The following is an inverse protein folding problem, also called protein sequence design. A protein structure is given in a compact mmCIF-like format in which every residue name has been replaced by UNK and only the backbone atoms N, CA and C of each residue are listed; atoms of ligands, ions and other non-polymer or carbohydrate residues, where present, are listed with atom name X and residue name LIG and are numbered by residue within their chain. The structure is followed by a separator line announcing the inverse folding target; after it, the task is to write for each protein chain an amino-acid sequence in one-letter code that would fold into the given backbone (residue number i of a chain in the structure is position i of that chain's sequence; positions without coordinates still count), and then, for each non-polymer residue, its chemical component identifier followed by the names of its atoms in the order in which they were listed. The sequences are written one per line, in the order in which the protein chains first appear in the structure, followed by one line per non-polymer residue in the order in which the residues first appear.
data_IF_949322807262
#
_entry.id   IF_949322807262
#
_cell.length_a   1.000
_cell.length_b   1.000
_cell.length_c   1.000
_cell.angle_alpha   90.00
_cell.angle_beta   90.00
_cell.angle_gamma   90.00
#
_symmetry.space_group_name_H-M   'P 1'
#
loop_
_entity.id
_entity.type
_entity.pdbx_description
1 polymer ?
#
# COMPACT_ATOMS: atom_id res chain seq x y z
N UNK A 1 15.72 28.91 12.86
CA UNK A 1 15.23 29.06 14.28
C UNK A 1 14.59 27.63 14.63
N UNK A 2 15.04 27.41 15.77
CA UNK A 2 14.89 26.21 16.73
C UNK A 2 13.68 26.39 17.68
N UNK A 3 12.63 25.64 17.58
CA UNK A 3 11.19 25.76 18.28
C UNK A 3 11.16 24.44 18.89
N UNK A 4 11.07 24.50 20.23
CA UNK A 4 10.84 23.11 21.15
C UNK A 4 9.28 23.00 21.32
N UNK A 5 8.69 22.14 21.44
CA UNK A 5 7.34 21.45 22.46
C UNK A 5 7.45 20.14 23.01
N UNK A 6 6.40 20.26 24.26
CA UNK A 6 6.57 19.47 24.86
C UNK A 6 5.36 18.44 24.82
N UNK A 7 5.11 17.19 24.64
CA UNK A 7 4.01 16.21 23.83
C UNK A 7 4.12 15.30 25.23
N UNK A 8 2.69 14.94 25.24
CA UNK A 8 2.46 13.98 26.08
C UNK A 8 2.07 12.69 25.47
N UNK A 9 2.35 11.75 25.34
CA UNK A 9 2.25 10.46 24.64
C UNK A 9 1.91 9.49 25.46
N UNK A 10 1.23 8.48 24.84
CA UNK A 10 0.96 6.75 25.85
C UNK A 10 1.71 6.41 25.60
N UNK A 11 2.23 5.20 26.45
CA UNK A 11 3.42 4.16 26.27
C UNK A 11 2.95 3.16 25.33
N UNK A 12 2.10 2.49 24.92
CA UNK A 12 1.55 1.99 23.50
C UNK A 12 2.69 2.44 22.44
N UNK A 13 2.23 3.90 22.13
CA UNK A 13 2.56 4.74 20.77
C UNK A 13 4.60 4.73 21.17
N UNK A 14 4.50 5.01 22.71
CA UNK A 14 5.87 4.90 22.60
C UNK A 14 7.22 3.56 22.72
N UNK A 15 6.36 2.81 22.96
CA UNK A 15 6.73 1.20 21.93
C UNK A 15 7.00 1.24 20.88
N UNK A 16 6.06 2.04 20.16
CA UNK A 16 5.79 1.78 18.45
C UNK A 16 7.05 1.97 17.84
N UNK A 17 7.46 3.80 18.62
CA UNK A 17 8.66 4.80 18.24
C UNK A 17 10.30 4.01 18.64
N UNK A 18 9.84 3.17 19.62
CA UNK A 18 11.06 2.20 19.66
C UNK A 18 12.38 2.02 18.77
N UNK A 19 11.55 1.44 17.79
CA UNK A 19 12.92 0.87 17.10
C UNK A 19 13.85 2.17 16.15
N UNK A 20 13.01 3.54 15.52
CA UNK A 20 13.46 4.69 15.28
C UNK A 20 14.44 5.04 16.20
N UNK A 21 14.27 4.93 17.71
CA UNK A 21 14.75 6.25 18.79
C UNK A 21 16.19 5.02 18.88
N UNK A 22 15.86 3.21 18.94
CA UNK A 22 17.58 3.03 18.72
C UNK A 22 18.06 2.96 17.46
N UNK A 23 17.55 3.07 16.58
CA UNK A 23 18.35 3.79 15.06
C UNK A 23 19.01 4.98 15.19
N UNK A 24 18.30 5.82 16.38
CA UNK A 24 19.32 6.93 16.45
C UNK A 24 19.59 7.50 17.84
N UNK A 25 20.65 5.85 18.11
CA UNK A 25 20.64 5.63 19.16
C UNK A 25 20.30 6.65 20.67
N UNK A 26 19.00 6.41 20.88
CA UNK A 26 18.26 7.10 21.74
C UNK A 26 17.79 8.31 21.90
N UNK A 27 18.20 9.20 19.99
CA UNK A 27 17.60 10.20 19.94
C UNK A 27 16.57 10.49 19.85
N UNK A 28 15.02 10.61 20.37
CA UNK A 28 14.17 10.85 20.43
C UNK A 28 13.33 11.77 18.99
N UNK A 29 14.20 13.05 19.38
CA UNK A 29 13.85 14.10 18.63
C UNK A 29 14.73 13.34 16.79
N UNK A 30 15.41 13.13 17.10
CA UNK A 30 15.77 12.16 15.31
C UNK A 30 14.90 11.87 14.80
N UNK A 31 14.41 10.75 15.85
CA UNK A 31 13.68 9.65 14.95
C UNK A 31 11.88 10.50 14.84
N UNK A 32 11.69 11.26 15.89
CA UNK A 32 10.53 12.33 16.04
C UNK A 32 10.80 12.67 14.17
N UNK A 33 11.71 13.61 14.00
CA UNK A 33 11.45 14.05 13.50
C UNK A 33 11.68 13.47 11.70
N UNK A 34 11.95 12.50 12.03
CA UNK A 34 12.49 11.33 10.66
C UNK A 34 10.86 10.74 10.48
N UNK A 35 10.16 10.54 11.60
CA UNK A 35 8.65 10.24 11.04
C UNK A 35 8.01 10.96 10.70
N UNK A 36 8.01 12.21 11.02
CA UNK A 36 6.99 13.64 10.83
C UNK A 36 7.76 13.83 8.92
N UNK A 37 8.74 13.82 8.72
CA UNK A 37 9.46 13.58 7.65
C UNK A 37 8.67 12.83 6.45
N UNK A 38 8.82 11.58 7.25
CA UNK A 38 8.34 10.26 6.40
C UNK A 38 6.64 10.53 5.94
N UNK A 39 5.93 10.93 7.51
CA UNK A 39 4.50 11.10 7.35
C UNK A 39 3.79 12.52 6.24
N UNK A 40 5.26 13.35 6.08
CA UNK A 40 5.12 14.44 4.76
C UNK A 40 5.05 13.99 3.98
N UNK A 41 5.71 12.87 3.56
CA UNK A 41 6.13 11.99 2.54
C UNK A 41 4.86 11.02 2.24
N UNK A 42 3.92 10.99 3.23
CA UNK A 42 2.86 10.33 3.37
C UNK A 42 1.27 10.87 3.13
N UNK A 43 1.41 12.68 3.20
CA UNK A 43 0.61 13.11 3.87
C UNK A 43 -0.01 13.33 2.68
N UNK A 44 -1.44 13.71 2.09
CA UNK A 44 -1.87 13.98 0.94
C UNK A 44 -2.62 15.14 0.39
N UNK A 45 -0.93 16.00 0.44
CA UNK A 45 -1.28 17.23 -0.52
C UNK A 45 -1.67 17.02 -1.48
N UNK A 46 -2.57 17.40 -2.11
CA UNK A 46 -2.99 18.06 -3.50
C UNK A 46 -3.96 16.66 -4.03
N UNK A 47 -5.51 16.53 -3.50
CA UNK A 47 -6.32 16.40 -4.95
C UNK A 47 -5.86 14.91 -5.78
N UNK A 48 -6.15 12.90 -5.45
CA UNK A 48 -6.10 12.19 -6.43
C UNK A 48 -6.55 11.16 -5.23
N UNK A 49 -7.84 10.39 -5.97
CA UNK A 49 -7.82 9.26 -5.53
C UNK A 49 -6.66 7.69 -5.67
N UNK A 50 -5.67 8.35 -5.41
CA UNK A 50 -4.21 7.52 -6.12
C UNK A 50 -3.56 7.16 -4.82
N UNK A 51 -3.12 6.20 -4.34
CA UNK A 51 -2.40 5.79 -3.26
C UNK A 51 -1.28 6.30 -4.34
N UNK A 52 -0.15 7.13 -3.26
CA UNK A 52 1.44 7.75 -3.87
C UNK A 52 2.00 6.31 -3.60
N UNK A 53 3.28 6.71 -4.77
CA UNK A 53 4.04 5.48 -4.78
C UNK A 53 5.15 5.28 -3.72
N UNK A 54 5.09 6.24 -2.84
CA UNK A 54 6.19 5.96 -1.50
C UNK A 54 5.61 5.09 -0.57
N UNK A 55 3.75 5.36 -0.75
CA UNK A 55 2.75 5.14 0.29
C UNK A 55 3.07 3.32 -0.14
N UNK A 56 2.63 3.48 -1.02
CA UNK A 56 2.72 2.07 -1.76
C UNK A 56 3.95 1.36 -2.37
N UNK A 57 5.05 1.19 -1.87
CA UNK A 57 6.47 0.90 -1.70
C UNK A 57 6.93 0.89 -0.26
N UNK A 58 6.29 1.30 0.69
CA UNK A 58 6.64 1.10 2.43
C UNK A 58 5.43 -0.09 2.13
N UNK A 59 3.93 -0.26 1.65
CA UNK A 59 3.28 -1.28 2.00
C UNK A 59 4.11 -2.60 1.20
N UNK A 60 4.71 -2.42 0.56
CA UNK A 60 5.21 -3.25 -0.61
C UNK A 60 6.31 -4.28 1.11
N UNK A 61 6.83 -3.49 1.36
CA UNK A 61 8.40 -3.88 2.32
C UNK A 61 7.49 -4.46 3.45
N UNK A 62 6.62 -3.65 4.24
CA UNK A 62 5.44 -4.00 5.67
C UNK A 62 5.10 -5.76 5.20
N UNK A 63 4.30 -5.52 4.09
CA UNK A 63 3.69 -7.03 3.92
C UNK A 63 4.52 -7.93 3.25
N UNK A 64 5.91 -7.83 3.35
CA UNK A 64 6.37 -9.24 3.60
C UNK A 64 6.11 -10.06 3.95
N UNK A 65 5.24 -10.89 3.53
CA UNK A 65 4.92 -12.17 4.61
C UNK A 65 3.79 -12.25 5.10
N UNK A 66 3.17 -11.02 5.07
CA UNK A 66 2.10 -11.18 5.12
C UNK A 66 0.79 -10.17 4.58
N UNK A 67 -0.33 -10.74 5.06
CA UNK A 67 -1.92 -10.43 4.19
C UNK A 67 -1.54 -8.67 3.72
N UNK A 68 -2.33 -8.15 3.33
CA UNK A 68 -2.43 -6.47 3.09
C UNK A 68 -3.58 -6.55 3.88
N UNK A 69 -3.74 -5.41 5.08
CA UNK A 69 -4.96 -5.30 5.68
C UNK A 69 -5.72 -4.68 4.45
N UNK A 70 -7.42 -5.24 4.82
CA UNK A 70 -8.24 -4.46 4.26
C UNK A 70 -8.99 -3.72 4.23
N UNK A 71 -8.95 -2.63 5.12
CA UNK A 71 -9.13 -1.14 5.25
C UNK A 71 -8.13 -0.60 3.85
N UNK A 72 -7.16 -1.12 3.96
CA UNK A 72 -5.75 -0.12 3.05
C UNK A 72 -6.33 -0.98 1.09
N UNK A 73 -6.96 -2.06 1.28
CA UNK A 73 -7.23 -2.42 0.14
C UNK A 73 -8.65 -1.12 -0.15
N UNK A 74 -9.44 -1.18 0.39
CA UNK A 74 -10.63 -0.24 0.81
C UNK A 74 -10.24 0.88 -0.16
N UNK A 75 -8.80 1.24 -0.16
CA UNK A 75 -8.49 2.84 0.23
C UNK A 75 -7.69 2.69 -1.93
N UNK A 76 -7.13 1.63 -1.85
CA UNK A 76 -6.75 1.22 -3.28
C UNK A 76 -7.81 1.16 -4.65
N UNK A 77 -8.68 0.29 -4.08
CA UNK A 77 -9.54 -0.28 -4.75
C UNK A 77 -10.91 0.48 -4.39
N UNK A 78 -11.45 1.10 -5.35
CA UNK A 78 -13.26 1.14 -5.20
C UNK A 78 -13.70 0.25 -5.76
N UNK A 79 -14.54 -0.05 -4.78
CA UNK A 79 -15.29 -1.38 -5.60
C UNK A 79 -16.66 -0.82 -6.33
N UNK A 80 -17.02 0.31 -5.91
CA UNK A 80 -17.98 0.87 -7.02
C UNK A 80 -17.56 0.91 -8.58
N UNK A 81 -16.13 1.22 -8.81
CA UNK A 81 -15.83 1.36 -10.20
C UNK A 81 -15.74 -0.25 -10.57
N UNK A 82 -16.18 -1.24 -10.00
CA UNK A 82 -15.31 -2.63 -10.63
C UNK A 82 -16.90 -3.67 -10.58
N UNK A 83 -17.52 -3.26 -11.71
CA UNK A 83 -18.40 -4.19 -11.88
C UNK A 83 -18.63 -5.47 -13.12
N UNK A 84 -17.28 -5.86 -12.74
CA UNK A 84 -17.02 -6.87 -14.15
C UNK A 84 -15.50 -6.88 -14.24
N UNK A 85 -14.93 -8.51 -14.67
CA UNK A 85 -13.46 -8.71 -14.00
C UNK A 85 -12.90 -7.80 -15.03
N UNK A 86 -13.22 -8.00 -16.77
CA UNK A 86 -12.46 -6.73 -17.49
C UNK A 86 -12.49 -5.68 -16.91
N UNK A 87 -13.08 -5.44 -16.24
CA UNK A 87 -12.64 -3.74 -15.37
C UNK A 87 -11.85 -3.58 -14.72
N UNK A 88 -12.00 -4.98 -13.70
CA UNK A 88 -10.92 -5.26 -12.43
C UNK A 88 -9.62 -5.49 -13.79
N UNK A 89 -9.68 -6.17 -14.64
CA UNK A 89 -8.52 -6.31 -15.28
C UNK A 89 -7.53 -4.95 -15.65
N UNK A 90 -8.11 -3.66 -16.45
CA UNK A 90 -8.16 -3.02 -16.77
C UNK A 90 -8.08 -1.76 -15.47
N UNK A 91 -8.54 -1.59 -14.70
CA UNK A 91 -8.34 -0.99 -13.60
C UNK A 91 -6.51 -1.23 -12.90
N UNK A 92 -6.61 -2.42 -12.23
CA UNK A 92 -5.24 -2.84 -11.82
C UNK A 92 -4.31 -2.51 -12.52
N UNK A 93 -4.28 -2.67 -14.09
CA UNK A 93 -2.74 -2.72 -15.07
C UNK A 93 -2.71 -1.10 -15.15
N UNK A 94 -3.90 0.03 -15.18
CA UNK A 94 -3.55 1.40 -15.49
C UNK A 94 -2.98 2.04 -14.46
N UNK A 95 -3.36 1.03 -12.98
CA UNK A 95 -2.80 1.55 -11.66
C UNK A 95 -1.08 1.10 -11.61
N UNK A 96 -1.34 0.05 -12.23
CA UNK A 96 0.11 -0.88 -12.01
C UNK A 96 1.08 0.09 -12.97
N UNK A 97 1.10 0.26 -13.88
CA UNK A 97 1.57 1.54 -15.09
C UNK A 97 1.99 2.89 -14.46
N UNK A 98 0.30 4.05 -14.07
CA UNK A 98 0.44 4.63 -13.14
C UNK A 98 2.01 4.97 -11.94
N UNK A 99 2.15 3.83 -11.50
CA UNK A 99 3.27 3.61 -10.43
C UNK A 99 4.36 2.90 -10.91
N UNK A 100 4.32 2.84 -12.41
CA UNK A 100 6.00 2.10 -12.65
C UNK A 100 6.42 0.65 -12.30
N UNK A 101 5.11 0.11 -12.12
CA UNK A 101 5.39 -0.88 -11.09
C UNK A 101 5.88 -2.45 -12.16
N UNK A 102 5.86 -2.25 -13.14
CA UNK A 102 6.49 -3.28 -13.89
C UNK A 102 5.80 -4.25 -13.30
N UNK A 103 4.66 -4.72 -13.52
CA UNK A 103 3.57 -5.62 -13.28
C UNK A 103 2.92 -5.61 -14.57
N UNK A 104 2.73 -6.98 -15.26
CA UNK A 104 1.33 -7.07 -15.82
C UNK A 104 0.56 -7.94 -15.33
N UNK A 105 -0.59 -7.66 -15.71
CA UNK A 105 -1.44 -8.78 -14.86
C UNK A 105 -2.98 -8.96 -16.29
N UNK A 106 -2.68 -10.31 -16.17
CA UNK A 106 -4.18 -10.63 -17.31
C UNK A 106 -4.95 -11.83 -16.43
N UNK A 107 -6.22 -11.60 -16.71
CA UNK A 107 -7.11 -12.21 -16.32
C UNK A 107 -8.05 -13.25 -17.29
N UNK A 108 -8.01 -14.57 -17.58
CA UNK A 108 -8.96 -15.61 -18.18
C UNK A 108 -10.12 -15.79 -17.43
N UNK A 109 -11.61 -15.16 -17.77
CA UNK A 109 -12.77 -16.08 -17.70
C UNK A 109 -13.81 -16.44 -18.52
N UNK A 110 -14.39 -17.17 -17.86
CA UNK A 110 -15.76 -17.65 -18.59
C UNK A 110 -16.94 -16.72 -18.90
N UNK A 111 -16.93 -15.96 -17.88
CA UNK A 111 -18.05 -14.77 -17.84
C UNK A 111 -17.39 -13.71 -17.15
N UNK A 112 -17.88 -12.14 -17.91
CA UNK A 112 -17.08 -11.24 -16.96
C UNK A 112 -17.95 -10.79 -15.61
N UNK A 113 -19.13 -11.35 -15.74
CA UNK A 113 -20.16 -10.76 -14.21
C UNK A 113 -20.21 -11.71 -13.41
N UNK A 114 -20.34 -13.29 -13.46
CA UNK A 114 -19.87 -14.11 -12.76
C UNK A 114 -19.30 -15.44 -13.05
N UNK A 115 -17.95 -15.28 -13.12
CA UNK A 115 -16.73 -16.48 -13.35
C UNK A 115 -16.89 -17.23 -12.81
N UNK A 116 -17.36 -18.56 -13.39
CA UNK A 116 -17.01 -20.02 -12.89
C UNK A 116 -15.84 -20.57 -12.69
N UNK A 117 -14.59 -20.14 -13.57
CA UNK A 117 -13.61 -20.04 -13.90
C UNK A 117 -12.76 -18.79 -13.72
N UNK A 118 -11.63 -18.82 -13.46
CA UNK A 118 -10.72 -17.83 -13.63
C UNK A 118 -9.44 -18.27 -13.37
N UNK A 119 -8.54 -17.90 -14.42
CA UNK A 119 -7.02 -17.66 -14.43
C UNK A 119 -6.54 -16.81 -14.75
N UNK A 120 -5.45 -16.80 -13.31
CA UNK A 120 -4.89 -15.22 -13.13
C UNK A 120 -3.41 -15.47 -13.41
N UNK A 121 -3.25 -14.47 -14.30
CA UNK A 121 -1.74 -14.70 -15.16
C UNK A 121 -0.99 -13.15 -14.32
N UNK A 122 0.18 -13.50 -13.61
CA UNK A 122 0.81 -12.53 -12.90
C UNK A 122 2.46 -12.16 -13.06
N UNK A 123 2.85 -11.28 -14.27
CA UNK A 123 4.27 -10.89 -14.59
C UNK A 123 5.06 -9.98 -13.93
N UNK A 124 6.13 -10.31 -12.90
CA UNK A 124 6.37 -9.14 -12.78
C UNK A 124 7.50 -9.73 -11.72
N UNK A 125 8.13 -8.76 -10.65
CA UNK A 125 9.08 -9.59 -9.79
C UNK A 125 8.42 -10.58 -8.26
N UNK A 126 9.06 -11.38 -7.82
CA UNK A 126 8.42 -12.45 -7.02
C UNK A 126 8.18 -11.55 -6.04
N UNK A 127 8.40 -10.35 -5.00
CA UNK A 127 7.82 -9.86 -4.21
C UNK A 127 6.53 -9.04 -5.09
N UNK A 128 5.99 -8.31 -6.05
CA UNK A 128 5.30 -7.51 -6.99
C UNK A 128 4.66 -8.52 -6.91
N UNK A 129 4.71 -9.79 -7.98
CA UNK A 129 3.62 -11.20 -7.49
C UNK A 129 3.02 -11.44 -6.68
N UNK A 130 3.13 -11.85 -5.50
CA UNK A 130 3.34 -12.32 -3.88
C UNK A 130 1.80 -11.24 -3.65
N UNK A 131 2.76 -9.74 -3.62
CA UNK A 131 1.26 -8.56 -3.36
C UNK A 131 0.14 -8.66 -4.18
N UNK A 132 0.69 -8.72 -5.39
CA UNK A 132 -0.73 -8.92 -6.41
C UNK A 132 -2.04 -9.90 -5.80
N UNK A 133 -1.45 -11.16 -5.97
CA UNK A 133 -2.07 -12.22 -5.91
C UNK A 133 -3.04 -11.73 -4.26
N UNK A 134 -2.27 -11.84 -2.99
CA UNK A 134 -2.44 -11.39 -2.06
C UNK A 134 -3.82 -10.39 -2.30
N UNK A 135 -3.57 -9.18 -2.93
CA UNK A 135 -4.50 -8.53 -3.51
C UNK A 135 -5.70 -8.77 -3.96
N UNK A 136 -5.86 -9.83 -5.30
CA UNK A 136 -6.74 -10.67 -6.14
C UNK A 136 -7.57 -11.46 -5.01
N UNK A 137 -6.93 -12.42 -3.88
CA UNK A 137 -7.82 -13.28 -3.00
C UNK A 137 -8.35 -12.23 -2.14
N UNK A 138 -8.46 -11.05 -1.75
CA UNK A 138 -9.65 -10.28 -1.05
C UNK A 138 -10.79 -10.10 -2.38
N UNK A 139 -10.49 -9.78 -3.44
CA UNK A 139 -11.67 -9.14 -4.51
C UNK A 139 -12.06 -10.37 -5.17
N UNK A 140 -12.01 -11.33 -5.25
CA UNK A 140 -12.78 -12.50 -6.01
C UNK A 140 -12.95 -13.75 -4.80
#
# INVERSE_FOLDING_TARGET
MNITRHISIDDEYVKKIKPYVEKHNGNFGAAIRELVYQAERYSPRTNSSAMELSMFNWMLKETEGTLVPENILDEFIDPALINSIGKLEEYLNRRFGELDWGINLSLKYDSDTFPSEMLVEIIGSPQKIKFTAGMLYYLI
#
